data_IF_764641645710
#
_entry.id   IF_764641645710
#
_cell.length_a   1.000
_cell.length_b   1.000
_cell.length_c   1.000
_cell.angle_alpha   90.00
_cell.angle_beta   90.00
_cell.angle_gamma   90.00
#
_symmetry.space_group_name_H-M   'P 1'
#
loop_
_entity.id
_entity.type
_entity.pdbx_description
1 polymer ?
#
# COMPACT_ATOMS: atom_id res chain seq x y z
N UNK A 1 7.65 8.57 23.22
CA UNK A 1 8.68 7.84 22.42
C UNK A 1 7.92 8.18 21.08
N UNK A 2 8.86 8.90 20.69
CA UNK A 2 8.37 9.04 18.93
C UNK A 2 8.66 7.43 18.12
N UNK A 3 7.88 6.36 17.64
CA UNK A 3 7.92 5.24 17.25
C UNK A 3 8.33 5.59 15.65
N UNK A 4 9.65 5.45 15.67
CA UNK A 4 10.42 5.88 14.42
C UNK A 4 10.72 4.30 14.13
N UNK A 5 9.41 3.34 13.62
CA UNK A 5 9.63 2.17 12.79
C UNK A 5 9.35 2.22 11.41
N UNK A 6 10.75 2.21 10.48
CA UNK A 6 10.10 2.69 8.96
C UNK A 6 10.66 1.10 7.91
N UNK A 7 9.94 0.86 7.01
CA UNK A 7 9.52 -0.08 6.18
C UNK A 7 9.67 -0.11 5.15
N UNK A 8 10.56 -0.77 4.36
CA UNK A 8 10.08 -0.84 2.77
C UNK A 8 9.56 -1.85 2.32
N UNK A 9 8.56 -1.71 1.73
CA UNK A 9 7.97 -3.19 0.99
C UNK A 9 7.83 -3.07 -0.21
N UNK A 10 7.87 -4.21 -0.80
CA UNK A 10 7.36 -4.86 -2.36
C UNK A 10 5.72 -4.62 -2.39
N UNK A 11 5.54 -4.16 -3.31
CA UNK A 11 4.00 -4.51 -3.85
C UNK A 11 3.51 -5.19 -4.73
N UNK A 12 4.51 -5.56 -5.68
CA UNK A 12 4.37 -6.61 -6.68
C UNK A 12 3.36 -6.21 -7.90
N UNK A 13 2.95 -7.18 -8.19
CA UNK A 13 1.57 -6.83 -9.47
C UNK A 13 0.13 -6.42 -8.84
N UNK A 14 -0.58 -6.09 -9.57
CA UNK A 14 -1.66 -5.37 -8.41
C UNK A 14 -2.29 -6.41 -8.16
N UNK A 15 -2.08 -7.97 -8.80
CA UNK A 15 -2.95 -9.24 -8.27
C UNK A 15 -2.90 -9.43 -7.14
N UNK A 16 -1.97 -9.10 -6.26
CA UNK A 16 -1.51 -9.08 -4.87
C UNK A 16 -2.59 -8.80 -3.89
N UNK A 17 -3.75 -7.95 -4.60
CA UNK A 17 -4.52 -7.53 -3.66
C UNK A 17 -6.16 -8.60 -4.07
N UNK A 18 -5.96 -9.60 -4.68
CA UNK A 18 -6.89 -10.41 -4.91
C UNK A 18 -6.88 -11.69 -4.77
N UNK A 19 -5.07 -12.35 -5.27
CA UNK A 19 -4.64 -13.57 -5.32
C UNK A 19 -4.42 -14.10 -3.64
N UNK A 20 -5.22 -14.90 -3.19
CA UNK A 20 -5.21 -15.54 -1.90
C UNK A 20 -4.06 -16.77 -2.69
N UNK A 21 -3.69 -16.89 -3.27
CA UNK A 21 -2.04 -17.91 -3.19
C UNK A 21 -0.52 -17.13 -3.31
N UNK A 22 -0.75 -16.00 -3.27
CA UNK A 22 0.41 -15.27 -3.03
C UNK A 22 0.58 -15.46 -1.90
N UNK A 23 2.04 -15.74 -2.03
CA UNK A 23 2.59 -15.68 -0.09
C UNK A 23 3.07 -14.47 0.79
N UNK A 24 2.85 -13.31 -0.21
CA UNK A 24 3.27 -12.02 0.10
C UNK A 24 2.24 -11.67 0.72
N UNK A 25 0.92 -11.76 -0.21
CA UNK A 25 -0.41 -11.28 0.50
C UNK A 25 -0.33 -12.01 1.43
N UNK A 26 -0.60 -13.21 1.82
CA UNK A 26 -0.44 -14.05 3.16
C UNK A 26 0.28 -13.16 4.89
N UNK A 27 1.37 -13.12 4.12
CA UNK A 27 2.56 -12.22 4.73
C UNK A 27 1.66 -11.21 5.46
N UNK A 28 1.52 -9.78 4.31
CA UNK A 28 0.82 -8.97 4.96
C UNK A 28 -0.34 -8.97 5.62
N UNK A 29 -1.06 -9.75 5.38
CA UNK A 29 -2.28 -9.68 6.30
C UNK A 29 -2.28 -10.45 7.63
N UNK A 30 -0.98 -11.41 7.74
CA UNK A 30 -0.46 -11.65 9.41
C UNK A 30 0.50 -10.74 9.68
N UNK A 31 1.27 -9.61 9.29
CA UNK A 31 1.87 -8.67 9.56
C UNK A 31 1.21 -7.41 10.11
N UNK A 32 -0.14 -7.19 9.29
CA UNK A 32 -1.25 -6.08 10.10
C UNK A 32 -1.72 -6.36 11.43
N UNK A 33 -1.24 -7.73 11.96
CA UNK A 33 -1.65 -7.58 13.23
C UNK A 33 -0.43 -7.56 14.57
N UNK A 34 0.48 -7.20 14.14
CA UNK A 34 1.67 -7.11 14.85
C UNK A 34 2.86 -5.80 14.32
N UNK A 35 2.54 -5.43 13.02
CA UNK A 35 3.34 -4.30 12.68
C UNK A 35 3.45 -2.93 13.86
N UNK A 36 2.19 -2.70 14.38
CA UNK A 36 2.13 -1.43 14.93
C UNK A 36 1.58 -1.80 16.19
N UNK A 37 2.95 -1.47 17.45
CA UNK A 37 1.57 -1.68 18.71
C UNK A 37 0.77 -0.70 19.34
N UNK A 38 0.65 0.50 18.66
CA UNK A 38 -0.02 1.20 18.41
C UNK A 38 -0.34 2.25 17.34
N UNK A 39 -1.52 2.66 17.07
CA UNK A 39 -2.46 2.87 16.11
C UNK A 39 -1.75 4.28 15.45
N UNK A 40 -0.75 4.57 14.77
CA UNK A 40 0.35 5.95 14.39
C UNK A 40 -1.30 6.95 13.81
N UNK A 41 -0.67 8.42 14.26
CA UNK A 41 -1.81 9.05 13.53
C UNK A 41 -1.54 9.62 13.07
N UNK A 42 -0.63 9.11 11.76
CA UNK A 42 0.44 9.46 10.33
C UNK A 42 0.95 8.64 9.85
N UNK A 43 0.86 8.38 8.36
CA UNK A 43 1.86 8.06 7.55
C UNK A 43 2.41 8.07 6.66
N UNK A 44 3.78 8.19 6.72
CA UNK A 44 4.57 8.70 5.70
C UNK A 44 4.82 7.59 4.86
N UNK A 45 3.95 7.68 3.09
CA UNK A 45 4.19 6.95 2.27
C UNK A 45 5.09 7.50 1.24
N UNK A 46 6.23 6.83 0.61
CA UNK A 46 7.12 7.00 -0.15
C UNK A 46 6.61 6.04 -1.38
N UNK A 47 6.78 6.04 -2.61
CA UNK A 47 6.38 5.58 -3.68
C UNK A 47 7.38 5.26 -4.91
N UNK A 48 7.48 4.43 -5.36
CA UNK A 48 8.69 4.07 -6.45
C UNK A 48 7.70 4.73 -7.62
N UNK A 49 6.73 4.73 -7.67
CA UNK A 49 5.91 5.12 -9.00
C UNK A 49 5.43 6.81 -8.78
N UNK A 50 6.07 7.20 -7.30
CA UNK A 50 5.64 8.68 -7.43
C UNK A 50 6.41 9.51 -8.26
N UNK A 51 6.61 10.18 -9.38
CA UNK A 51 7.51 10.34 -10.33
C UNK A 51 7.64 11.83 -10.67
N UNK A 52 8.04 12.68 -9.76
CA UNK A 52 7.90 14.27 -9.42
C UNK A 52 9.67 14.65 -8.96
N UNK A 53 9.27 16.28 -8.97
CA UNK A 53 10.14 16.98 -8.33
C UNK A 53 9.94 16.34 -6.92
N UNK A 54 10.64 16.97 -5.70
CA UNK A 54 10.33 16.48 -4.63
C UNK A 54 8.64 17.17 -4.23
N UNK A 55 7.73 16.39 -3.78
CA UNK A 55 6.46 17.23 -3.64
C UNK A 55 6.12 16.47 -2.77
N UNK A 56 5.30 16.95 -1.54
CA UNK A 56 4.47 16.75 -0.98
C UNK A 56 3.32 16.16 -1.30
N UNK A 57 1.89 15.26 -1.32
CA UNK A 57 0.71 15.33 -1.27
C UNK A 57 0.37 15.30 -0.13
N UNK A 58 -1.14 15.86 0.21
CA UNK A 58 -1.88 15.64 1.65
C UNK A 58 -3.44 16.06 1.04
N UNK A 59 -4.03 14.90 0.87
CA UNK A 59 -5.56 15.02 0.82
C UNK A 59 -5.85 13.78 1.79
N UNK A 60 -7.15 14.45 2.06
CA UNK A 60 -8.30 14.40 2.94
C UNK A 60 -9.01 12.61 2.90
N UNK A 61 -9.16 12.56 1.23
CA UNK A 61 -9.58 11.78 0.41
C UNK A 61 -8.89 11.81 -1.28
N UNK A 62 -8.88 10.78 -1.72
CA UNK A 62 -7.92 10.64 -3.48
C UNK A 62 -9.64 10.15 -3.92
N UNK A 63 -9.41 10.81 -5.32
CA UNK A 63 -10.41 9.97 -6.56
C UNK A 63 -9.94 8.85 -6.63
N UNK A 64 -10.91 7.96 -7.00
CA UNK A 64 -10.58 6.09 -7.28
C UNK A 64 -10.46 6.40 -8.92
N UNK A 65 -9.17 5.78 -9.37
CA UNK A 65 -9.12 6.01 -10.81
C UNK A 65 -9.14 4.36 -10.99
N UNK A 66 -10.26 3.75 -12.34
CA UNK A 66 -9.91 2.26 -11.99
C UNK A 66 -8.87 1.86 -13.43
N UNK A 67 -7.62 1.59 -13.43
CA UNK A 67 -6.77 2.03 -14.76
C UNK A 67 -5.69 0.17 -14.72
N UNK A 68 -6.38 -0.44 -13.99
CA UNK A 68 -5.60 -2.01 -14.15
C UNK A 68 -6.31 -2.46 -15.27
N UNK A 69 -6.61 -2.17 -16.45
CA UNK A 69 -7.18 -2.60 -17.91
C UNK A 69 -6.33 -3.74 -17.84
N UNK A 70 -6.54 -5.10 -17.99
CA UNK A 70 -5.23 -6.27 -18.47
C UNK A 70 -5.32 -7.18 -17.78
N UNK A 71 -5.77 -6.53 -16.16
CA UNK A 71 -5.80 -7.53 -14.90
C UNK A 71 -7.18 -8.05 -14.46
N UNK A 72 -7.34 -9.20 -13.55
CA UNK A 72 -8.62 -9.68 -13.90
C UNK A 72 -9.70 -8.19 -13.26
N UNK A 73 -11.43 -8.50 -13.89
CA UNK A 73 -12.23 -7.61 -13.64
C UNK A 73 -12.44 -6.82 -12.64
N UNK A 74 -12.15 -7.27 -10.99
CA UNK A 74 -12.43 -7.03 -10.05
C UNK A 74 -11.27 -6.32 -9.51
N UNK A 75 -10.20 -5.50 -10.21
CA UNK A 75 -9.35 -4.86 -9.98
C UNK A 75 -9.43 -3.63 -10.54
N UNK A 76 -10.52 -3.45 -11.61
CA UNK A 76 -10.57 -1.91 -12.25
C UNK A 76 -12.26 -2.22 -12.70
N UNK A 77 -13.54 -2.96 -11.97
CA UNK A 77 -14.66 -2.95 -12.21
C UNK A 77 -15.45 -2.34 -10.37
#
# INVERSE_FOLDING_TARGET
>A
MVLMETFYLSHGAPTLAIDETAPARQFFKSWQQSVYKEKPSSILVISAHWETEPTVNVVDRNDTIHDFHGFPKPLYQ
#
